data_IF_153074034360
#
_entry.id   IF_153074034360
#
_cell.length_a   1.000
_cell.length_b   1.000
_cell.length_c   1.000
_cell.angle_alpha   90.00
_cell.angle_beta   90.00
_cell.angle_gamma   90.00
#
_symmetry.space_group_name_H-M   'P 1'
#
loop_
_entity.id
_entity.type
_entity.pdbx_description
1 polymer ?
#
# COMPACT_ATOMS: atom_id res chain seq x y z
N UNK A 1 -12.75 8.21 75.62
CA UNK A 1 -12.95 6.54 75.82
C UNK A 1 -11.34 5.60 75.08
N UNK A 2 -11.03 5.03 75.88
CA UNK A 2 -10.80 4.17 77.30
C UNK A 2 -11.21 3.16 77.08
N UNK A 3 -10.31 1.84 76.68
CA UNK A 3 -10.19 0.85 76.92
C UNK A 3 -9.47 -0.22 75.67
N UNK A 4 -7.58 -0.52 76.43
CA UNK A 4 -7.12 -1.62 77.20
C UNK A 4 -7.63 -3.24 76.44
N UNK A 5 -6.81 -4.01 76.75
CA UNK A 5 -5.74 -4.40 77.42
C UNK A 5 -5.01 -5.60 76.05
N UNK A 6 -3.41 -5.91 76.00
CA UNK A 6 -2.64 -6.22 76.77
C UNK A 6 -2.61 -7.59 76.98
N UNK A 7 -1.66 -8.56 76.78
CA UNK A 7 -0.84 -9.81 77.41
C UNK A 7 0.31 -10.41 76.45
N UNK A 8 1.02 -10.94 77.29
CA UNK A 8 2.24 -11.70 76.91
C UNK A 8 2.40 -12.98 77.25
N UNK A 9 3.62 -13.70 76.43
CA UNK A 9 4.14 -14.69 76.71
C UNK A 9 4.94 -14.95 75.51
N UNK A 10 6.48 -15.80 76.18
CA UNK A 10 7.52 -16.00 75.54
C UNK A 10 8.28 -17.08 75.32
N UNK A 11 9.27 -17.52 74.79
CA UNK A 11 10.31 -18.54 74.25
C UNK A 11 10.50 -19.60 75.16
N UNK A 12 11.75 -20.72 74.89
CA UNK A 12 12.43 -20.94 73.85
C UNK A 12 12.04 -22.96 73.08
N UNK A 13 13.32 -23.41 72.63
CA UNK A 13 14.50 -23.04 72.38
C UNK A 13 15.05 -24.08 71.29
N UNK A 14 16.82 -23.59 70.82
CA UNK A 14 17.93 -24.56 70.45
C UNK A 14 17.64 -24.95 69.15
N UNK A 15 19.28 -25.02 68.81
CA UNK A 15 19.96 -25.48 67.24
C UNK A 15 20.49 -26.47 67.37
N UNK A 16 20.99 -27.26 65.86
CA UNK A 16 22.54 -27.15 65.55
C UNK A 16 22.85 -26.17 64.37
N UNK A 17 24.21 -25.76 64.33
CA UNK A 17 24.73 -24.98 63.61
C UNK A 17 25.20 -26.23 61.79
N UNK A 18 24.97 -25.60 61.01
CA UNK A 18 25.60 -26.28 59.83
C UNK A 18 26.38 -25.26 58.81
N UNK A 19 27.53 -24.62 59.04
CA UNK A 19 28.26 -23.98 58.15
C UNK A 19 28.67 -24.33 56.71
N UNK A 20 28.13 -23.78 55.51
CA UNK A 20 28.26 -24.15 54.05
C UNK A 20 28.87 -22.91 53.50
N UNK A 21 29.27 -22.30 53.13
CA UNK A 21 29.53 -21.07 52.22
C UNK A 21 29.34 -21.66 51.29
N UNK A 22 28.21 -21.25 50.19
CA UNK A 22 28.16 -21.47 48.46
C UNK A 22 27.30 -20.21 47.72
N UNK A 23 27.99 -19.71 46.95
CA UNK A 23 27.96 -18.53 45.90
C UNK A 23 26.54 -17.88 45.79
N UNK A 24 25.84 -16.76 45.85
CA UNK A 24 24.59 -16.82 45.10
C UNK A 24 24.05 -17.13 43.51
N UNK A 25 23.13 -18.13 43.41
CA UNK A 25 22.63 -18.97 42.55
C UNK A 25 22.60 -17.49 41.08
N UNK A 26 22.91 -17.79 40.27
CA UNK A 26 22.66 -16.85 39.29
C UNK A 26 21.70 -16.99 38.50
N UNK A 27 20.53 -16.02 38.67
CA UNK A 27 19.72 -15.98 37.53
C UNK A 27 19.45 -16.37 36.21
N UNK A 28 19.21 -16.95 35.25
CA UNK A 28 18.94 -17.35 33.89
C UNK A 28 18.98 -15.92 33.09
N UNK A 29 20.53 -15.53 32.84
CA UNK A 29 20.67 -14.39 32.26
C UNK A 29 19.21 -14.30 30.66
N UNK A 30 18.47 -13.35 30.74
CA UNK A 30 17.29 -12.88 29.43
C UNK A 30 17.99 -13.41 28.08
N UNK A 31 19.59 -13.04 27.99
CA UNK A 31 19.88 -13.56 26.78
C UNK A 31 19.58 -15.38 26.36
N UNK A 32 19.72 -16.22 27.75
CA UNK A 32 19.63 -17.55 26.94
C UNK A 32 17.91 -18.02 27.14
N UNK A 33 16.73 -17.58 27.03
CA UNK A 33 15.49 -17.50 26.94
C UNK A 33 15.29 -16.93 25.49
N UNK A 34 15.99 -15.62 24.95
CA UNK A 34 15.75 -14.83 23.79
C UNK A 34 16.40 -16.01 22.79
N UNK A 35 17.49 -16.78 23.09
CA UNK A 35 18.51 -17.31 22.12
C UNK A 35 17.66 -18.87 21.93
N UNK A 36 16.92 -19.31 22.92
CA UNK A 36 15.37 -20.65 22.99
C UNK A 36 15.03 -19.95 22.41
N UNK A 37 14.02 -19.00 22.60
CA UNK A 37 13.19 -18.51 21.46
C UNK A 37 13.23 -18.33 19.90
N UNK A 38 14.31 -17.71 19.83
CA UNK A 38 15.11 -17.83 18.21
C UNK A 38 15.59 -19.00 17.12
N UNK A 39 15.87 -20.03 18.46
CA UNK A 39 15.86 -20.93 18.02
C UNK A 39 14.56 -21.93 17.47
N UNK A 40 13.39 -21.78 18.56
CA UNK A 40 12.02 -22.46 18.00
C UNK A 40 11.23 -21.83 17.15
N UNK A 41 11.86 -20.80 16.73
CA UNK A 41 11.40 -19.53 15.75
C UNK A 41 11.90 -19.94 14.55
N UNK A 42 13.27 -20.19 14.49
CA UNK A 42 13.98 -20.73 13.12
C UNK A 42 13.75 -22.18 12.81
N UNK A 43 13.52 -23.30 13.75
CA UNK A 43 13.14 -24.40 13.48
C UNK A 43 11.86 -24.40 13.12
N UNK A 44 10.63 -23.25 14.04
CA UNK A 44 9.02 -23.53 12.82
C UNK A 44 9.12 -22.63 11.77
N UNK A 45 10.31 -22.10 11.38
CA UNK A 45 10.23 -21.79 10.49
C UNK A 45 10.77 -22.01 9.15
N UNK A 46 11.75 -22.83 9.73
CA UNK A 46 12.51 -24.26 8.61
C UNK A 46 11.44 -25.34 8.45
N UNK A 47 10.72 -25.92 9.21
CA UNK A 47 9.58 -26.56 9.04
C UNK A 47 8.76 -26.43 8.03
N UNK A 48 8.32 -25.28 7.93
CA UNK A 48 7.00 -24.47 7.01
C UNK A 48 8.09 -24.09 5.59
N UNK A 49 9.19 -24.48 5.72
CA UNK A 49 9.77 -24.75 4.19
C UNK A 49 9.89 -25.79 3.70
N UNK A 50 9.91 -27.08 4.20
CA UNK A 50 9.76 -28.21 3.27
C UNK A 50 8.57 -28.81 3.23
N UNK A 51 7.79 -28.48 2.28
CA UNK A 51 6.69 -29.23 1.50
C UNK A 51 7.00 -29.28 0.22
N UNK A 52 7.13 -30.23 0.18
CA UNK A 52 7.25 -30.72 -1.79
C UNK A 52 6.12 -30.32 -2.90
N UNK A 53 6.12 -29.80 -3.28
CA UNK A 53 5.67 -29.35 -4.77
C UNK A 53 5.21 -30.26 -5.30
N UNK A 54 3.55 -30.69 -5.56
CA UNK A 54 3.09 -31.39 -6.68
C UNK A 54 1.49 -31.21 -6.93
N UNK A 55 0.55 -30.99 -7.64
CA UNK A 55 -0.66 -31.02 -7.86
C UNK A 55 -1.95 -30.58 -7.14
N UNK A 56 -2.32 -29.47 -7.95
CA UNK A 56 -3.72 -29.13 -7.51
C UNK A 56 -4.39 -28.85 -5.75
N UNK A 57 -3.39 -28.18 -5.23
CA UNK A 57 -3.85 -27.87 -4.29
C UNK A 57 -5.20 -26.90 -4.37
N UNK A 58 -6.13 -27.01 -3.43
CA UNK A 58 -7.03 -25.97 -3.09
C UNK A 58 -6.49 -24.59 -2.30
N UNK A 59 -6.66 -23.73 -3.16
CA UNK A 59 -6.29 -22.36 -2.72
C UNK A 59 -7.10 -22.22 -1.16
N UNK A 60 -6.25 -22.43 -0.22
CA UNK A 60 -6.68 -21.80 1.07
C UNK A 60 -7.62 -20.56 1.00
N UNK A 61 -8.75 -20.35 1.90
CA UNK A 61 -9.59 -18.93 1.46
C UNK A 61 -9.00 -18.22 2.06
N UNK A 62 -8.70 -17.19 1.43
CA UNK A 62 -8.08 -15.89 2.20
C UNK A 62 -8.62 -15.08 2.99
N UNK A 63 -8.20 -15.21 4.23
CA UNK A 63 -8.49 -14.69 5.50
C UNK A 63 -8.36 -13.27 6.11
N UNK A 64 -9.28 -12.83 6.24
CA UNK A 64 -9.23 -11.26 6.68
C UNK A 64 -9.62 -10.89 7.97
N UNK A 65 -8.99 -10.12 8.81
CA UNK A 65 -9.58 -9.78 10.45
C UNK A 65 -9.67 -8.40 10.50
N UNK A 66 -11.06 -7.99 10.48
CA UNK A 66 -11.68 -6.49 11.35
C UNK A 66 -10.77 -5.55 12.43
N UNK A 67 -10.64 -4.89 12.46
CA UNK A 67 -9.91 -3.86 14.05
C UNK A 67 -11.24 -4.34 15.00
N UNK A 68 -12.12 -4.99 15.39
CA UNK A 68 -12.69 -5.46 16.29
C UNK A 68 -12.60 -7.18 16.37
N UNK A 69 -11.77 -7.52 16.26
CA UNK A 69 -10.96 -9.24 16.18
C UNK A 69 -12.15 -10.35 15.24
N UNK A 70 -13.51 -9.58 14.50
CA UNK A 70 -14.17 -10.47 13.47
C UNK A 70 -13.32 -11.18 12.06
N UNK A 71 -12.84 -12.69 12.38
CA UNK A 71 -12.61 -12.38 10.71
C UNK A 71 -13.80 -13.18 9.85
N UNK A 72 -12.95 -13.02 8.64
CA UNK A 72 -14.57 -12.79 7.26
C UNK A 72 -13.52 -14.11 6.12
N UNK A 73 -13.89 -14.37 5.33
CA UNK A 73 -13.35 -14.56 4.01
C UNK A 73 -13.64 -13.92 3.21
N UNK A 74 -12.30 -13.21 2.35
CA UNK A 74 -12.11 -12.18 1.36
C UNK A 74 -11.97 -12.63 0.17
N UNK A 75 -13.51 -11.84 -0.69
CA UNK A 75 -13.35 -12.44 -2.15
C UNK A 75 -12.58 -11.80 -3.13
N UNK A 76 -12.27 -12.60 -4.32
CA UNK A 76 -11.73 -12.42 -5.20
C UNK A 76 -11.33 -11.18 -5.82
N UNK A 77 -10.74 -10.25 -5.46
CA UNK A 77 -11.24 -8.96 -6.65
C UNK A 77 -10.75 -9.37 -8.19
N UNK A 78 -11.09 -8.23 -9.41
CA UNK A 78 -11.09 -8.46 -10.49
C UNK A 78 -9.73 -7.29 -10.56
N UNK A 79 -8.88 -7.76 -11.76
CA UNK A 79 -7.64 -6.73 -11.48
C UNK A 79 -8.28 -5.50 -12.14
N UNK A 80 -7.71 -4.13 -12.16
CA UNK A 80 -7.96 -3.23 -12.15
C UNK A 80 -8.16 -2.98 -13.77
N UNK A 81 -6.74 -3.03 -14.17
CA UNK A 81 -7.00 -2.81 -16.25
C UNK A 81 -7.99 -3.65 -16.74
N UNK A 82 -7.90 -5.16 -16.40
CA UNK A 82 -8.88 -5.86 -17.24
C UNK A 82 -10.69 -5.73 -16.98
N UNK A 83 -10.76 -4.85 -15.38
CA UNK A 83 -12.14 -4.49 -15.26
C UNK A 83 -12.55 -3.28 -15.86
N UNK A 84 -11.21 -2.13 -16.19
CA UNK A 84 -12.10 -0.95 -16.80
C UNK A 84 -11.55 -1.45 -18.30
N UNK A 85 -10.27 -1.32 -18.77
CA UNK A 85 -10.34 -1.67 -20.39
C UNK A 85 -11.07 -2.72 -20.88
N UNK A 86 -11.51 -3.95 -20.66
CA UNK A 86 -12.09 -5.07 -21.31
C UNK A 86 -13.44 -4.47 -21.98
N UNK A 87 -13.74 -4.18 -23.08
CA UNK A 87 -15.14 -4.16 -23.10
C UNK A 87 -16.34 -5.17 -23.01
N UNK A 88 -15.84 -6.32 -22.82
CA UNK A 88 -16.63 -7.66 -22.41
C UNK A 88 -17.19 -7.52 -20.98
N UNK A 89 -16.33 -7.04 -20.14
CA UNK A 89 -16.53 -6.95 -18.54
C UNK A 89 -18.04 -6.04 -18.66
N UNK A 90 -18.94 -6.10 -17.42
CA UNK A 90 -19.46 -5.24 -17.06
C UNK A 90 -18.95 -4.01 -16.53
N UNK A 91 -19.52 -2.37 -16.72
CA UNK A 91 -19.20 -1.33 -15.98
C UNK A 91 -20.00 -0.85 -15.06
N UNK A 92 -19.28 -0.53 -14.35
CA UNK A 92 -19.89 0.55 -12.72
C UNK A 92 -20.00 1.61 -13.52
N UNK A 93 -21.36 2.66 -12.94
CA UNK A 93 -21.16 4.12 -13.38
C UNK A 93 -19.43 4.87 -12.86
N UNK A 94 -18.80 4.42 -11.80
CA UNK A 94 -17.47 4.63 -11.58
C UNK A 94 -16.38 4.67 -12.96
N UNK A 95 -16.36 2.91 -13.42
CA UNK A 95 -15.46 2.72 -14.55
C UNK A 95 -16.07 3.62 -16.01
N UNK A 96 -17.53 3.52 -16.29
CA UNK A 96 -18.09 4.92 -17.25
C UNK A 96 -17.20 6.34 -16.98
N UNK A 97 -17.28 7.07 -15.59
CA UNK A 97 -17.25 8.04 -14.95
C UNK A 97 -15.52 8.20 -15.89
N UNK A 98 -14.76 7.45 -15.18
CA UNK A 98 -13.08 7.05 -15.51
C UNK A 98 -12.99 7.21 -17.45
N UNK A 99 -13.75 6.17 -18.18
CA UNK A 99 -13.33 5.83 -19.30
C UNK A 99 -14.04 7.30 -20.23
N UNK A 100 -15.28 8.18 -19.80
CA UNK A 100 -15.23 8.95 -20.41
C UNK A 100 -14.29 10.52 -19.93
N UNK A 101 -13.72 10.39 -18.64
CA UNK A 101 -13.09 11.37 -18.40
C UNK A 101 -11.53 11.05 -19.33
N UNK A 102 -11.48 9.85 -19.53
CA UNK A 102 -10.25 9.84 -20.22
C UNK A 102 -10.01 9.81 -21.75
N UNK A 103 -11.72 9.89 -22.30
CA UNK A 103 -11.81 9.69 -23.57
C UNK A 103 -11.85 11.45 -23.94
N UNK A 104 -12.62 12.11 -22.97
CA UNK A 104 -12.70 13.80 -22.83
C UNK A 104 -11.18 14.37 -23.04
N UNK A 105 -10.24 13.71 -22.29
CA UNK A 105 -8.84 14.27 -22.22
C UNK A 105 -8.41 13.85 -23.50
N UNK A 106 -8.00 13.05 -23.78
CA UNK A 106 -7.56 12.88 -25.64
C UNK A 106 -8.42 13.54 -26.68
N UNK A 107 -9.73 14.15 -26.41
CA UNK A 107 -10.53 14.96 -27.12
C UNK A 107 -10.06 16.45 -27.60
N UNK A 108 -9.74 17.23 -25.55
CA UNK A 108 -9.21 18.08 -25.66
C UNK A 108 -7.75 18.38 -26.24
N UNK A 109 -7.12 17.34 -25.79
CA UNK A 109 -5.76 17.40 -26.59
C UNK A 109 -5.32 17.83 -27.95
N UNK A 110 -6.40 16.90 -28.85
CA UNK A 110 -6.61 17.05 -30.58
C UNK A 110 -7.04 18.60 -30.76
N UNK A 111 -8.49 18.75 -30.13
CA UNK A 111 -9.18 20.09 -30.65
C UNK A 111 -8.56 21.17 -29.31
N UNK A 112 -7.60 21.51 -28.90
CA UNK A 112 -6.85 22.25 -28.43
C UNK A 112 -5.93 22.84 -28.89
N UNK A 113 -5.29 24.38 -29.06
CA UNK A 113 -3.99 24.76 -29.64
C UNK A 113 -2.81 23.85 -28.85
N UNK A 114 -1.63 23.84 -29.38
CA UNK A 114 -0.46 23.41 -28.29
C UNK A 114 -0.35 24.35 -26.89
N UNK A 115 -0.20 25.49 -26.77
CA UNK A 115 -0.07 25.92 -25.63
C UNK A 115 -1.03 25.90 -25.19
N UNK A 116 -2.11 26.24 -25.01
CA UNK A 116 -3.68 25.57 -24.54
C UNK A 116 -3.69 24.06 -23.90
N UNK A 117 -2.77 23.27 -24.10
CA UNK A 117 -3.20 22.11 -24.42
C UNK A 117 -2.04 21.92 -22.75
N UNK A 118 -0.98 22.86 -23.26
CA UNK A 118 0.12 22.76 -22.02
C UNK A 118 -0.04 22.91 -20.82
N UNK A 119 -0.95 24.27 -20.71
CA UNK A 119 -1.61 24.82 -19.49
C UNK A 119 -2.89 23.85 -18.98
N UNK A 120 -3.73 23.32 -19.69
CA UNK A 120 -4.76 23.07 -19.53
C UNK A 120 -3.97 21.43 -18.68
N UNK A 121 -3.14 20.78 -19.59
CA UNK A 121 -2.91 19.66 -18.86
C UNK A 121 -2.16 19.78 -17.68
N UNK A 122 -0.90 20.58 -17.61
CA UNK A 122 -0.23 20.94 -16.31
C UNK A 122 -1.54 21.49 -15.38
N UNK A 123 -2.65 22.07 -15.13
CA UNK A 123 -2.86 22.53 -14.39
C UNK A 123 -4.28 20.70 -14.28
N UNK A 124 -4.20 20.10 -14.58
CA UNK A 124 -5.41 19.18 -14.81
C UNK A 124 -4.45 18.14 -13.81
N UNK A 125 -3.24 17.89 -14.36
CA UNK A 125 -2.29 17.07 -13.90
C UNK A 125 -1.88 17.10 -12.65
N UNK A 126 -2.02 18.86 -11.64
CA UNK A 126 -1.44 18.97 -10.68
C UNK A 126 -2.73 19.11 -9.99
N UNK A 127 -4.07 18.83 -10.06
CA UNK A 127 -4.97 18.44 -9.54
C UNK A 127 -4.80 17.08 -9.40
N UNK A 128 -5.02 16.16 -10.00
CA UNK A 128 -4.92 14.83 -10.48
C UNK A 128 -3.98 14.35 -9.22
N UNK A 129 -2.62 14.92 -9.28
CA UNK A 129 -1.63 14.54 -8.44
C UNK A 129 -1.87 15.19 -6.97
N UNK A 130 -2.30 16.42 -6.44
CA UNK A 130 -2.84 16.41 -5.43
C UNK A 130 -3.82 15.49 -4.96
N UNK A 131 -4.75 15.31 -6.06
CA UNK A 131 -5.69 14.26 -5.32
C UNK A 131 -4.92 13.08 -4.76
N UNK A 132 -4.23 12.51 -5.55
CA UNK A 132 -3.43 11.40 -5.20
C UNK A 132 -2.54 11.37 -3.89
N UNK A 133 -1.65 12.51 -4.03
CA UNK A 133 -1.00 12.35 -2.63
C UNK A 133 -1.37 13.14 -1.52
N UNK A 134 -1.92 14.25 -1.65
CA UNK A 134 -2.34 15.47 -0.17
C UNK A 134 -4.07 14.61 -0.44
N UNK A 135 -4.91 14.11 -1.20
CA UNK A 135 -5.83 14.01 -0.78
C UNK A 135 -6.10 12.84 -0.40
N UNK A 136 -5.52 11.51 -0.74
CA UNK A 136 -5.68 10.09 -0.55
C UNK A 136 -4.93 10.13 0.83
N UNK A 137 -3.46 11.13 0.82
CA UNK A 137 -2.52 10.61 2.24
C UNK A 137 -3.52 11.60 3.16
N UNK A 138 -4.63 12.47 3.67
CA UNK A 138 -4.89 13.13 4.23
C UNK A 138 -6.31 12.02 4.57
N UNK A 139 -6.78 11.34 3.61
CA UNK A 139 -7.80 10.37 4.22
C UNK A 139 -7.73 8.99 4.39
N UNK A 140 -6.46 8.31 3.80
CA UNK A 140 -6.06 7.52 4.11
C UNK A 140 -5.35 6.98 5.73
N UNK A 141 -4.57 8.46 6.01
CA UNK A 141 -4.45 8.73 7.59
C UNK A 141 -5.40 8.78 8.53
N UNK A 142 -6.74 9.42 8.12
CA UNK A 142 -8.04 9.58 9.03
C UNK A 142 -8.29 7.74 9.02
N UNK A 143 -8.94 7.41 8.20
CA UNK A 143 -9.27 5.77 8.31
C UNK A 143 -8.24 5.00 8.87
N UNK A 144 -6.69 4.91 8.54
CA UNK A 144 -6.21 4.43 9.62
C UNK A 144 -6.18 4.58 10.80
N UNK A 145 -6.07 6.21 11.28
CA UNK A 145 -5.89 6.13 12.78
C UNK A 145 -7.31 6.24 13.58
N UNK A 146 -8.40 6.63 12.94
CA UNK A 146 -9.93 7.16 13.48
C UNK A 146 -11.19 6.38 12.73
N UNK A 147 -10.82 5.22 11.57
CA UNK A 147 -11.92 4.51 11.05
C UNK A 147 -12.63 5.57 9.97
N UNK A 148 -11.56 7.18 9.76
CA UNK A 148 -13.25 7.88 9.23
C UNK A 148 -13.81 7.81 7.87
N UNK A 149 -13.40 7.07 7.39
CA UNK A 149 -14.44 6.72 5.91
C UNK A 149 -15.59 5.95 6.16
N UNK A 150 -15.69 4.57 7.01
CA UNK A 150 -16.19 3.84 7.73
C UNK A 150 -16.81 5.00 8.22
N UNK A 151 -16.61 5.30 9.63
CA UNK A 151 -17.19 6.04 10.08
C UNK A 151 -18.42 7.28 9.73
N UNK A 152 -18.31 7.97 8.32
CA UNK A 152 -18.92 8.91 7.89
C UNK A 152 -19.89 8.04 6.94
N UNK A 153 -19.48 7.01 6.43
CA UNK A 153 -20.84 5.94 5.84
C UNK A 153 -21.65 5.42 6.58
N UNK A 154 -21.25 4.54 7.63
CA UNK A 154 -22.25 4.30 8.69
C UNK A 154 -23.25 5.75 9.76
N UNK A 155 -22.20 6.36 9.92
CA UNK A 155 -22.97 7.63 10.54
C UNK A 155 -23.96 8.47 9.62
N UNK A 156 -23.96 8.16 7.91
CA UNK A 156 -24.75 8.70 7.17
C UNK A 156 -25.68 7.32 7.05
N UNK A 157 -25.35 6.52 7.52
CA UNK A 157 -26.64 5.04 6.84
C UNK A 157 -26.27 4.87 5.74
N UNK A 158 -25.19 4.89 4.71
CA UNK A 158 -25.54 4.82 3.10
C UNK A 158 -25.22 3.03 2.88
N UNK A 159 -24.96 2.12 4.27
CA UNK A 159 -25.35 1.03 3.44
C UNK A 159 -26.37 0.30 4.35
N UNK A 160 -27.34 1.33 5.17
CA UNK A 160 -28.44 0.52 6.05
C UNK A 160 -29.43 0.70 4.80
N UNK A 161 -30.53 -0.17 4.88
CA UNK A 161 -31.92 -0.26 3.88
C UNK A 161 -32.84 0.85 4.03
N UNK A 162 -32.95 0.67 6.01
CA UNK A 162 -33.93 1.34 5.82
C UNK A 162 -33.35 3.16 6.19
N UNK A 163 -32.27 3.38 6.15
CA UNK A 163 -31.98 5.29 6.22
C UNK A 163 -31.69 5.65 4.89
N UNK A 164 -31.06 4.65 4.27
CA UNK A 164 -30.48 5.25 2.80
C UNK A 164 -30.88 4.19 1.72
N UNK A 165 -31.68 3.81 1.44
CA UNK A 165 -32.23 2.75 0.71
C UNK A 165 -31.91 2.76 -1.04
N UNK A 166 -32.07 4.21 -1.23
CA UNK A 166 -31.33 4.25 -2.63
C UNK A 166 -29.84 4.64 -2.82
N UNK A 167 -29.03 5.18 -1.72
CA UNK A 167 -27.75 5.12 -1.54
C UNK A 167 -27.43 4.09 -1.76
N UNK A 168 -27.85 2.57 -0.99
CA UNK A 168 -27.44 1.30 -0.71
C UNK A 168 -27.48 0.78 -1.78
N UNK A 169 -28.56 0.81 -2.59
CA UNK A 169 -28.59 0.45 -3.95
C UNK A 169 -28.20 0.94 -4.72
N UNK A 170 -27.52 1.70 -5.17
CA UNK A 170 -26.79 2.42 -6.05
C UNK A 170 -24.95 1.37 -5.61
N UNK A 171 -24.68 2.10 -4.03
CA UNK A 171 -23.16 0.76 -3.80
C UNK A 171 -23.35 -0.25 -3.96
N UNK A 172 -24.47 -1.24 -3.22
CA UNK A 172 -24.76 -2.75 -3.42
C UNK A 172 -24.25 -2.56 -5.24
N UNK A 173 -25.23 -2.31 -6.17
CA UNK A 173 -25.56 -2.22 -7.55
C UNK A 173 -24.06 -2.49 -8.19
N UNK A 174 -23.20 -1.01 -7.72
CA UNK A 174 -21.68 -0.76 -8.14
C UNK A 174 -20.60 -1.94 -7.52
N UNK A 175 -20.87 -2.69 -6.18
CA UNK A 175 -19.95 -3.39 -5.94
C UNK A 175 -20.69 -4.89 -6.52
N UNK A 176 -21.72 -5.28 -6.86
CA UNK A 176 -22.02 -6.82 -7.81
C UNK A 176 -21.76 -6.67 -8.76
N UNK A 177 -21.57 -5.16 -9.71
CA UNK A 177 -21.85 -5.22 -10.94
C UNK A 177 -20.08 -5.76 -11.25
N UNK A 178 -19.16 -5.28 -10.44
CA UNK A 178 -17.51 -5.61 -10.22
C UNK A 178 -16.83 -7.06 -10.03
N UNK A 179 -17.90 -7.36 -8.83
CA UNK A 179 -17.63 -8.64 -7.90
C UNK A 179 -17.94 -9.92 -8.86
N UNK A 180 -17.28 -11.26 -8.59
CA UNK A 180 -17.69 -12.43 -8.97
C UNK A 180 -18.61 -12.65 -8.36
N UNK A 181 -19.14 -14.25 -8.36
CA UNK A 181 -19.79 -15.17 -7.75
C UNK A 181 -19.65 -15.35 -6.29
N UNK A 182 -18.69 -15.37 -5.94
CA UNK A 182 -17.84 -15.82 -4.59
C UNK A 182 -18.69 -14.39 -3.90
N UNK A 183 -18.82 -12.99 -4.50
CA UNK A 183 -19.27 -12.20 -3.02
C UNK A 183 -20.60 -11.74 -3.05
N UNK A 184 -20.73 -11.26 -1.32
CA UNK A 184 -22.22 -11.27 -1.26
C UNK A 184 -22.05 -9.89 -0.31
N UNK A 185 -23.00 -8.83 -0.78
CA UNK A 185 -22.97 -8.03 -0.21
C UNK A 185 -23.11 -7.59 0.97
N UNK A 186 -24.19 -9.00 1.51
CA UNK A 186 -24.99 -8.90 2.84
C UNK A 186 -24.66 -9.75 3.92
N UNK A 187 -23.53 -10.51 3.25
CA UNK A 187 -22.59 -11.35 4.64
C UNK A 187 -21.37 -10.68 4.96
N UNK A 188 -20.98 -10.07 4.18
CA UNK A 188 -19.20 -9.58 3.93
C UNK A 188 -19.52 -8.11 5.34
N UNK A 189 -18.40 -7.99 5.89
CA UNK A 189 -18.37 -6.46 6.58
C UNK A 189 -18.68 -5.26 5.88
N UNK A 190 -18.81 -3.82 6.22
CA UNK A 190 -18.98 -2.56 6.06
C UNK A 190 -17.51 -2.65 5.50
N UNK A 191 -16.73 -2.95 6.52
CA UNK A 191 -15.16 -2.65 6.27
C UNK A 191 -14.75 -2.51 4.89
N UNK A 192 -14.83 -4.05 3.86
CA UNK A 192 -14.69 -4.26 3.19
C UNK A 192 -15.44 -3.78 1.78
N UNK A 193 -16.93 -4.02 2.14
CA UNK A 193 -17.60 -2.95 1.11
C UNK A 193 -17.23 -1.44 0.86
N UNK A 194 -16.94 -1.10 1.40
CA UNK A 194 -16.16 0.08 1.52
C UNK A 194 -14.85 0.16 1.23
N UNK A 195 -14.47 -0.37 1.15
CA UNK A 195 -12.72 -0.42 0.65
C UNK A 195 -13.03 -0.64 -0.77
N UNK A 196 -14.00 -1.77 -1.28
CA UNK A 196 -14.52 -2.00 -2.90
C UNK A 196 -14.78 -0.25 -3.24
N UNK A 197 -15.53 0.19 -2.60
CA UNK A 197 -15.91 1.41 -2.82
C UNK A 197 -14.74 2.63 -3.46
N UNK A 198 -13.67 2.68 -2.28
CA UNK A 198 -12.93 3.48 -1.82
C UNK A 198 -11.86 2.88 -3.19
N UNK A 199 -11.49 1.68 -3.74
CA UNK A 199 -10.53 1.14 -4.58
C UNK A 199 -11.25 2.06 -5.90
N UNK A 200 -12.49 1.91 -6.02
CA UNK A 200 -13.25 2.49 -7.55
C UNK A 200 -13.00 3.60 -7.53
N UNK A 201 -12.84 4.52 -6.88
CA UNK A 201 -12.64 6.23 -6.48
C UNK A 201 -11.22 6.09 -6.50
N UNK A 202 -10.58 5.69 -6.24
CA UNK A 202 -8.34 5.37 -6.81
C UNK A 202 -8.46 5.19 -8.18
N UNK A 203 -9.21 4.44 -8.31
CA UNK A 203 -9.21 3.69 -10.15
C UNK A 203 -9.37 4.96 -10.69
N UNK A 204 -10.02 6.35 -10.38
CA UNK A 204 -10.56 7.39 -11.33
C UNK A 204 -9.18 8.20 -11.07
N UNK A 205 -8.59 8.14 -9.68
CA UNK A 205 -7.90 9.31 -9.35
C UNK A 205 -6.27 8.86 -10.09
N UNK A 206 -6.14 7.68 -10.03
CA UNK A 206 -4.69 7.01 -10.55
C UNK A 206 -4.76 7.29 -12.50
N UNK A 207 -5.80 7.00 -12.70
CA UNK A 207 -5.81 7.10 -14.49
C UNK A 207 -5.75 8.09 -14.66
N UNK A 208 -6.30 9.33 -14.46
CA UNK A 208 -6.43 10.61 -14.61
C UNK A 208 -4.90 11.61 -14.78
N UNK A 209 -4.67 11.44 -13.24
CA UNK A 209 -2.96 11.61 -13.50
C UNK A 209 -2.43 11.31 -14.02
N UNK A 210 -2.23 9.72 -14.55
CA UNK A 210 -1.22 9.35 -15.46
C UNK A 210 -1.63 9.50 -16.67
N UNK A 211 -3.17 9.82 -17.15
CA UNK A 211 -2.96 9.96 -18.83
C UNK A 211 -2.74 12.06 -18.87
N UNK A 212 -3.17 12.92 -18.13
CA UNK A 212 -3.11 13.90 -17.46
C UNK A 212 -1.71 14.09 -17.98
N UNK A 213 -0.77 13.91 -17.05
CA UNK A 213 0.51 13.28 -17.00
C UNK A 213 0.97 13.65 -18.70
N UNK A 214 1.09 12.30 -19.11
CA UNK A 214 1.19 11.88 -20.60
C UNK A 214 0.77 12.45 -21.04
N UNK A 215 -0.73 13.43 -21.44
CA UNK A 215 -0.28 14.55 -22.86
C UNK A 215 -0.12 15.76 -22.15
N UNK A 216 -0.14 16.20 -20.98
CA UNK A 216 1.16 17.27 -20.57
C UNK A 216 2.62 16.98 -21.44
N UNK A 217 2.87 15.89 -21.10
CA UNK A 217 4.35 15.32 -21.87
C UNK A 217 4.57 15.52 -23.30
N UNK A 218 3.32 14.08 -24.08
CA UNK A 218 3.06 15.10 -25.70
C UNK A 218 2.78 16.51 -25.79
N UNK A 219 2.32 16.89 -25.10
CA UNK A 219 1.90 18.70 -25.89
C UNK A 219 2.94 19.68 -25.57
N UNK A 220 4.08 18.88 -24.94
CA UNK A 220 5.58 19.80 -24.54
C UNK A 220 6.72 18.92 -25.67
N UNK A 221 6.29 17.63 -26.43
CA UNK A 221 7.31 17.30 -27.18
C UNK A 221 8.30 18.27 -28.16
N UNK A 222 9.29 18.53 -27.92
CA UNK A 222 10.00 19.43 -29.10
C UNK A 222 11.41 18.33 -29.84
N UNK A 223 11.59 18.78 -30.95
CA UNK A 223 13.08 18.67 -31.58
C UNK A 223 14.15 19.72 -30.83
N UNK A 224 15.02 19.06 -30.48
CA UNK A 224 16.21 20.60 -30.03
C UNK A 224 16.73 21.03 -31.14
N UNK A 225 16.70 21.91 -31.86
CA UNK A 225 18.06 22.55 -32.39
C UNK A 225 19.03 22.30 -32.27
N UNK A 226 20.01 21.95 -33.30
CA UNK A 226 22.11 22.20 -32.93
C UNK A 226 21.85 21.28 -32.36
N UNK A 227 21.29 19.55 -31.96
CA UNK A 227 21.38 18.50 -31.66
C UNK A 227 21.78 17.45 -32.80
N UNK A 228 22.57 16.71 -32.96
CA UNK A 228 23.36 15.66 -34.22
C UNK A 228 22.05 14.81 -33.59
N UNK A 229 21.81 13.98 -35.04
CA UNK A 229 20.60 12.91 -35.35
C UNK A 229 21.13 11.24 -34.20
N UNK A 230 22.43 11.50 -34.01
CA UNK A 230 22.48 10.65 -32.98
C UNK A 230 22.22 10.90 -31.49
N UNK A 231 22.64 12.10 -31.09
CA UNK A 231 21.92 12.56 -29.89
C UNK A 231 20.54 12.48 -29.71
N UNK A 232 19.46 12.67 -30.96
CA UNK A 232 18.25 12.50 -30.68
C UNK A 232 18.15 10.73 -30.47
N UNK A 233 18.43 9.97 -31.23
CA UNK A 233 18.13 8.85 -31.24
C UNK A 233 18.82 8.27 -29.73
N UNK A 234 19.90 8.49 -29.09
CA UNK A 234 19.95 8.48 -27.70
C UNK A 234 19.19 8.86 -26.90
N UNK A 235 18.64 9.97 -26.97
CA UNK A 235 17.67 10.52 -25.95
C UNK A 235 16.31 9.32 -26.24
N UNK A 236 15.85 9.13 -26.95
CA UNK A 236 14.98 8.60 -27.17
C UNK A 236 14.70 6.92 -27.39
N UNK A 237 15.74 6.21 -27.26
CA UNK A 237 16.60 4.91 -26.63
C UNK A 237 16.58 5.21 -25.69
N UNK A 238 17.11 5.48 -24.62
CA UNK A 238 17.52 5.73 -22.99
C UNK A 238 15.93 6.03 -22.63
N UNK A 239 14.78 6.86 -23.34
CA UNK A 239 13.91 7.30 -22.86
C UNK A 239 12.75 6.22 -22.91
N UNK A 240 12.66 5.59 -24.33
CA UNK A 240 12.01 4.19 -23.76
C UNK A 240 12.67 3.39 -23.04
N UNK A 241 13.41 2.97 -23.28
CA UNK A 241 14.46 1.78 -22.03
C UNK A 241 13.63 2.28 -20.60
N UNK A 242 13.76 3.64 -20.42
CA UNK A 242 13.20 3.98 -19.14
C UNK A 242 11.44 3.86 -19.08
N UNK A 243 10.97 3.92 -20.17
CA UNK A 243 9.44 3.30 -20.01
C UNK A 243 9.19 2.55 -19.87
N UNK A 244 9.60 1.36 -21.00
CA UNK A 244 9.86 0.39 -20.80
C UNK A 244 9.86 -0.55 -19.06
N UNK A 245 11.31 -0.25 -18.99
CA UNK A 245 11.45 -0.67 -17.58
C UNK A 245 10.39 -0.70 -16.58
N UNK A 246 10.17 1.22 -16.97
CA UNK A 246 9.13 1.39 -15.24
C UNK A 246 7.63 0.62 -15.84
N UNK A 247 7.31 0.17 -16.59
CA UNK A 247 6.00 -0.63 -17.17
C UNK A 247 6.26 -1.89 -16.56
N UNK A 248 7.34 -2.59 -16.81
CA UNK A 248 8.07 -3.65 -16.26
C UNK A 248 8.13 -3.49 -14.19
N UNK A 249 8.53 -2.54 -13.81
CA UNK A 249 8.77 -2.61 -12.31
C UNK A 249 7.05 -2.63 -11.64
N UNK A 250 5.96 -1.63 -12.68
CA UNK A 250 4.87 -1.85 -12.07
C UNK A 250 4.09 -2.71 -11.98
N UNK A 251 3.84 -3.54 -13.32
CA UNK A 251 3.48 -4.59 -13.54
C UNK A 251 3.69 -6.28 -12.84
N UNK A 252 5.15 -5.92 -12.40
CA UNK A 252 5.50 -6.98 -11.71
C UNK A 252 5.31 -6.80 -9.95
N UNK A 253 5.67 -5.37 -9.90
CA UNK A 253 4.76 -4.91 -8.54
C UNK A 253 3.35 -5.28 -8.06
N UNK A 254 2.45 -5.07 -9.28
CA UNK A 254 1.09 -5.74 -8.69
C UNK A 254 0.62 -6.85 -9.09
N UNK A 255 1.66 -7.63 -9.35
CA UNK A 255 1.83 -9.01 -9.40
C UNK A 255 1.93 -9.13 -7.82
N UNK A 256 3.07 -8.76 -7.05
CA UNK A 256 4.07 -9.49 -6.11
C UNK A 256 2.38 -8.54 -4.97
N UNK A 257 2.11 -7.99 -4.49
CA UNK A 257 1.35 -6.97 -3.85
C UNK A 257 -0.26 -7.20 -3.78
N UNK A 258 -1.16 -7.59 -5.27
CA UNK A 258 -1.84 -7.70 -5.17
C UNK A 258 -2.90 -6.71 -4.93
N UNK A 259 -4.06 -6.67 -5.36
CA UNK A 259 -5.08 -5.59 -5.05
C UNK A 259 -5.01 -4.91 -4.05
N UNK A 260 -5.24 -6.23 -2.99
CA UNK A 260 -5.66 -5.68 -1.26
C UNK A 260 -4.59 -4.50 -1.15
N UNK A 261 -3.23 -4.17 -1.20
CA UNK A 261 -2.31 -3.23 -0.50
C UNK A 261 -1.71 -2.43 -1.60
N UNK A 262 -2.31 -2.70 -2.94
CA UNK A 262 -1.93 -1.51 -4.26
C UNK A 262 -3.30 -0.36 -3.75
N UNK A 263 -4.65 -1.17 -2.89
CA UNK A 263 -5.62 -0.06 -2.76
C UNK A 263 -5.49 0.34 -0.48
N UNK A 264 -4.70 0.35 -0.45
CA UNK A 264 -4.44 0.14 1.33
C UNK A 264 -5.16 -0.23 2.14
N UNK A 265 -5.83 -1.50 1.56
CA UNK A 265 -6.56 -2.26 2.27
C UNK A 265 -6.19 -2.15 3.92
N UNK A 266 -5.31 -2.60 4.29
CA UNK A 266 -4.72 -2.30 5.82
C UNK A 266 -5.06 -1.30 6.10
N UNK A 267 -5.58 -0.16 5.64
CA UNK A 267 -6.24 0.68 6.38
C UNK A 267 -7.65 0.64 6.44
N UNK A 268 -8.43 -0.26 6.13
CA UNK A 268 -10.09 -0.89 6.53
C UNK A 268 -9.61 -2.01 7.50
N UNK A 269 -8.98 -3.69 6.57
CA UNK A 269 -9.06 -4.84 7.31
C UNK A 269 -7.43 -5.58 7.01
N UNK A 270 -7.31 -6.25 7.81
CA UNK A 270 -6.17 -6.74 7.83
C UNK A 270 -6.35 -8.54 7.26
N UNK A 271 -5.42 -8.33 6.11
CA UNK A 271 -4.95 -9.87 5.32
C UNK A 271 -4.51 -10.76 6.35
N UNK A 272 -4.87 -11.83 6.60
CA UNK A 272 -3.71 -13.12 6.94
C UNK A 272 -3.13 -13.49 6.49
N UNK A 273 -2.43 -13.08 5.05
CA UNK A 273 -2.12 -13.88 4.21
C UNK A 273 -0.53 -13.21 4.16
N UNK A 274 0.79 -13.73 4.69
CA UNK A 274 1.99 -13.39 4.24
C UNK A 274 2.43 -13.40 3.07
N UNK A 275 2.83 -11.97 2.42
CA UNK A 275 2.96 -11.60 1.30
C UNK A 275 4.32 -11.98 1.23
N UNK A 276 4.76 -12.78 -0.11
CA UNK A 276 6.30 -13.50 -0.36
C UNK A 276 6.86 -12.55 -1.26
N UNK A 277 7.45 -11.31 -0.42
CA UNK A 277 7.93 -10.17 -1.31
C UNK A 277 9.29 -11.08 -2.22
N UNK A 278 8.95 -11.11 -3.55
CA UNK A 278 9.62 -11.56 -4.45
C UNK A 278 10.03 -10.35 -5.81
N UNK A 279 10.59 -10.93 -6.85
CA UNK A 279 10.79 -10.30 -7.98
C UNK A 279 11.72 -8.69 -7.88
N UNK A 280 11.15 -7.85 -8.52
CA UNK A 280 11.34 -6.17 -7.98
C UNK A 280 11.16 -6.10 -6.75
N UNK A 281 10.87 -6.38 -5.44
CA UNK A 281 10.96 -6.21 -4.30
C UNK A 281 12.51 -7.09 -3.48
N UNK A 282 12.89 -7.44 -4.20
CA UNK A 282 14.49 -7.82 -4.16
C UNK A 282 15.28 -6.75 -4.28
N UNK A 283 15.36 -5.81 -5.15
CA UNK A 283 16.23 -4.42 -5.82
C UNK A 283 15.76 -3.24 -4.91
N UNK A 284 14.82 -3.16 -4.74
CA UNK A 284 14.49 -1.89 -3.92
C UNK A 284 12.97 -2.04 -2.79
N UNK A 285 13.14 -1.67 -1.44
CA UNK A 285 12.34 -1.92 -0.35
C UNK A 285 10.85 -1.27 -0.77
N UNK A 286 10.81 -0.02 -1.89
CA UNK A 286 9.75 0.31 -2.20
C UNK A 286 10.42 0.65 -3.82
N UNK A 287 9.80 -0.17 -4.29
CA UNK A 287 9.52 -0.64 -6.25
C UNK A 287 8.82 0.83 -6.78
N UNK A 288 7.66 1.01 -5.93
CA UNK A 288 6.46 1.32 -6.77
C UNK A 288 6.63 3.07 -6.67
N UNK A 289 7.63 3.57 -5.45
CA UNK A 289 8.34 4.62 -5.57
C UNK A 289 9.12 4.95 -5.44
N UNK A 290 10.33 4.37 -5.60
CA UNK A 290 11.46 4.59 -6.21
C UNK A 290 12.06 3.85 -7.64
N UNK A 291 11.88 3.68 -8.03
CA UNK A 291 12.57 3.18 -9.18
C UNK A 291 10.99 3.03 -10.04
N UNK A 292 10.25 2.79 -9.53
CA UNK A 292 8.67 3.19 -10.30
C UNK A 292 8.60 4.33 -10.55
N UNK A 293 9.43 5.58 -10.52
CA UNK A 293 9.31 7.02 -11.54
C UNK A 293 10.03 7.01 -12.52
N UNK A 294 11.05 5.86 -12.92
CA UNK A 294 12.09 6.00 -14.40
C UNK A 294 11.04 5.96 -15.50
N UNK A 295 9.81 6.04 -15.34
CA UNK A 295 9.47 6.40 -16.78
C UNK A 295 8.51 8.07 -16.91
N UNK A 296 8.76 8.69 -15.77
CA UNK A 296 8.72 10.50 -15.81
C UNK A 296 9.95 10.91 -16.17
N UNK A 297 11.26 10.41 -16.35
CA UNK A 297 12.52 10.73 -16.66
C UNK A 297 12.35 10.61 -18.04
N UNK A 298 12.04 9.40 -17.98
CA UNK A 298 11.89 8.80 -19.48
C UNK A 298 11.01 9.67 -20.56
N UNK A 299 9.61 9.61 -19.68
CA UNK A 299 8.97 10.65 -20.66
C UNK A 299 9.83 12.25 -21.03
N UNK A 300 10.13 12.25 -20.05
CA UNK A 300 11.00 14.05 -19.89
C UNK A 300 12.30 13.98 -21.16
N UNK A 301 13.17 12.64 -20.66
CA UNK A 301 13.89 12.30 -22.32
C UNK A 301 12.88 12.59 -23.21
N UNK A 302 12.14 11.85 -23.48
CA UNK A 302 11.08 11.93 -25.13
C UNK A 302 10.83 13.17 -25.71
N UNK A 303 10.27 13.52 -24.44
CA UNK A 303 9.44 14.77 -25.02
C UNK A 303 10.69 16.29 -24.78
N UNK A 304 12.18 16.23 -24.54
CA UNK A 304 12.79 17.27 -24.27
C UNK A 304 12.79 18.86 -23.87
N UNK A 305 11.73 18.26 -22.67
CA UNK A 305 11.10 19.27 -22.26
C UNK A 305 11.77 19.78 -20.81
N UNK A 306 12.33 20.84 -20.54
CA UNK A 306 12.81 20.80 -19.24
C UNK A 306 10.75 21.38 -18.03
N UNK A 307 10.14 21.83 -18.58
CA UNK A 307 9.18 21.67 -18.00
C UNK A 307 8.67 20.30 -17.57
N UNK A 308 8.80 19.46 -18.58
CA UNK A 308 8.26 17.95 -18.56
C UNK A 308 8.95 17.29 -17.16
N UNK A 309 10.26 17.68 -17.49
CA UNK A 309 11.95 16.75 -16.08
C UNK A 309 11.29 17.55 -14.76
N UNK A 310 11.00 18.96 -14.57
CA UNK A 310 10.65 19.90 -13.35
C UNK A 310 9.28 19.47 -12.78
N UNK A 311 8.42 19.20 -13.85
CA UNK A 311 7.31 18.23 -13.83
C UNK A 311 7.10 16.71 -13.07
N UNK A 312 8.15 16.01 -13.53
CA UNK A 312 8.48 14.93 -13.08
C UNK A 312 9.04 14.37 -11.56
N UNK A 313 10.14 15.57 -11.21
CA UNK A 313 10.85 15.96 -10.12
C UNK A 313 9.89 16.44 -8.80
N UNK A 314 8.85 17.53 -9.00
CA UNK A 314 7.47 17.44 -8.61
C UNK A 314 7.30 16.12 -8.07
N UNK A 315 6.45 15.57 -9.04
CA UNK A 315 5.73 14.52 -9.22
C UNK A 315 6.29 13.01 -8.12
N UNK A 316 7.69 13.10 -8.10
CA UNK A 316 8.08 12.06 -7.57
C UNK A 316 8.63 12.63 -6.12
N UNK A 317 8.93 13.65 -6.15
CA UNK A 317 9.03 14.01 -4.60
C UNK A 317 7.61 14.41 -3.97
N UNK A 318 6.20 15.10 -4.50
CA UNK A 318 5.21 14.44 -3.90
C UNK A 318 4.98 12.91 -3.73
N UNK A 319 4.93 12.18 -4.60
CA UNK A 319 5.07 10.70 -3.96
C UNK A 319 6.20 10.23 -2.55
N UNK A 320 6.82 10.69 -2.93
CA UNK A 320 8.07 10.20 -1.43
C UNK A 320 7.46 11.18 -0.29
N UNK A 321 6.94 12.19 -0.51
CA UNK A 321 6.12 12.69 0.70
C UNK A 321 4.51 12.20 0.70
N UNK A 322 3.99 11.75 0.68
CA UNK A 322 3.12 10.11 0.69
C UNK A 322 3.45 9.40 1.34
N UNK A 323 4.79 8.42 0.87
CA UNK A 323 5.22 7.27 1.34
C UNK A 323 5.97 7.77 2.97
N UNK A 324 6.83 8.97 2.57
CA UNK A 324 6.82 9.49 4.63
C UNK A 324 5.99 10.22 5.39
N UNK A 325 4.96 10.59 4.93
CA UNK A 325 4.09 11.65 5.89
C UNK A 325 2.83 10.11 6.39
N UNK A 326 2.52 9.71 5.43
CA UNK A 326 1.29 8.72 5.37
C UNK A 326 1.74 6.93 5.70
N UNK A 327 2.66 6.42 4.30
CA UNK A 327 2.60 5.33 4.68
C UNK A 327 3.19 4.86 5.16
N UNK A 328 4.81 5.00 5.50
CA UNK A 328 5.64 4.30 6.33
C UNK A 328 5.09 4.82 7.53
N UNK A 329 4.60 6.07 8.02
CA UNK A 329 3.69 6.01 9.67
C UNK A 329 2.80 4.84 9.35
N UNK A 330 1.94 4.72 8.61
CA UNK A 330 0.51 4.13 8.74
C UNK A 330 1.56 2.15 8.95
N UNK A 331 1.78 1.88 7.86
CA UNK A 331 2.88 0.43 8.31
C UNK A 331 3.58 0.08 9.61
N UNK A 332 4.74 1.04 10.04
CA UNK A 332 5.34 1.22 11.29
C UNK A 332 3.65 0.68 12.64
N UNK A 333 2.70 1.30 12.27
CA UNK A 333 1.72 1.36 13.42
C UNK A 333 1.17 -0.03 13.34
N UNK A 334 0.74 -0.62 11.93
CA UNK A 334 -0.18 -1.60 11.24
C UNK A 334 0.91 -3.19 11.82
N UNK A 335 2.09 -2.87 11.29
CA UNK A 335 2.76 -4.55 11.34
C UNK A 335 4.25 -3.97 12.41
N UNK A 336 4.19 -2.99 12.94
CA UNK A 336 5.33 -2.62 14.24
C UNK A 336 6.32 -2.27 13.40
N UNK A 337 7.47 -1.46 14.05
CA UNK A 337 8.58 -0.77 13.76
C UNK A 337 9.74 -1.60 12.98
N UNK A 338 9.69 -3.04 12.94
CA UNK A 338 10.42 -3.87 12.32
C UNK A 338 10.57 -3.73 10.62
N UNK A 339 9.07 -3.79 10.25
CA UNK A 339 8.29 -3.51 8.73
C UNK A 339 8.83 -2.35 8.12
N UNK A 340 8.90 -1.31 8.90
CA UNK A 340 9.37 0.01 8.00
C UNK A 340 10.49 0.31 7.28
N UNK A 341 10.38 0.98 6.21
CA UNK A 341 11.35 1.37 5.18
C UNK A 341 13.14 1.62 5.96
N UNK A 342 12.53 2.40 7.50
CA UNK A 342 13.72 2.88 8.15
C UNK A 342 14.09 1.85 8.90
N UNK A 343 13.69 0.36 9.15
CA UNK A 343 13.74 -0.92 9.65
C UNK A 343 14.86 -1.58 8.64
N UNK A 344 14.07 -1.04 6.86
CA UNK A 344 15.17 -1.92 6.18
C UNK A 344 16.73 -1.71 5.90
N UNK A 345 16.18 0.06 6.07
CA UNK A 345 17.27 1.19 5.64
C UNK A 345 19.07 0.62 6.78
N UNK A 346 18.27 0.95 7.80
CA UNK A 346 19.07 0.43 9.18
C UNK A 346 19.84 -1.12 8.93
N UNK A 347 18.64 -2.38 8.61
CA UNK A 347 19.16 -3.74 8.25
C UNK A 347 20.49 -3.71 7.64
N UNK A 348 20.66 -3.06 5.96
CA UNK A 348 20.86 -2.57 5.23
C UNK A 348 22.63 -1.83 5.73
N UNK A 349 22.35 -0.84 6.40
CA UNK A 349 23.43 0.20 6.27
C UNK A 349 24.22 -0.95 7.93
N UNK A 350 23.37 -1.87 8.45
CA UNK A 350 24.48 -2.82 9.80
C UNK A 350 25.40 -3.99 8.55
N UNK A 351 24.25 -4.14 7.39
CA UNK A 351 24.96 -5.34 6.57
C UNK A 351 25.93 -4.68 5.90
N UNK A 352 26.15 -3.86 5.55
CA UNK A 352 27.16 -3.06 4.56
C UNK A 352 28.56 -2.87 5.40
N UNK A 353 28.17 -2.37 7.05
CA UNK A 353 28.96 -2.02 8.49
C UNK A 353 29.78 -3.60 8.49
N UNK A 354 28.76 -4.91 8.34
CA UNK A 354 29.58 -5.85 9.20
C UNK A 354 29.87 -6.49 7.62
N UNK A 355 30.26 -5.67 6.61
CA UNK A 355 31.24 -6.28 5.02
C UNK A 355 32.36 -5.52 5.14
N UNK A 356 32.45 -4.16 5.63
CA UNK A 356 33.66 -3.15 5.82
C UNK A 356 34.04 -3.32 7.53
N UNK A 357 33.98 -4.11 8.47
CA UNK A 357 34.46 -4.23 9.52
C UNK A 357 34.63 -6.32 9.39
#
# INVERSE_FOLDING_TARGET
MSAAMVAHAQPPPDLPVSAAASSPSASPSASAEVRQRKQQQQQQQQQLSQEPSLTTAEQQPLMGRLKDGREFEVPSTPDMLTSIFDPRQPKTPLDILTLVSLAAQITIYFFTSRAQAQAFFLVYFLFWRAAYNAGLGWVLNAQSKKNWIVSVVDRHGWLDEKRAPKTRAWIKQQLETKMRSDYDFEALPNEYNIWLLFRSIVDVILLNDFVAYSLFAFSCTRLPEGHSVWAHIGRWALGWTLIAFNAWVKLDAHRVVKDYAWYWGDCFFLCLQQLVFDGVYNLAPDPMYSIGYAGYYGLSLCSASYAVFFVSLAAHFSQFLFLQLFESPHIARTYGEGSSVAAWARKVAERIRKKLC
#
